data_IF_913181647918
#
_entry.id   IF_913181647918
#
_cell.length_a   1.000
_cell.length_b   1.000
_cell.length_c   1.000
_cell.angle_alpha   90.00
_cell.angle_beta   90.00
_cell.angle_gamma   90.00
#
_symmetry.space_group_name_H-M   'P 1'
#
loop_
_entity.id
_entity.type
_entity.pdbx_description
1 polymer ?
#
# COMPACT_ATOMS: atom_id res chain seq x y z
N UNK A 1 -5.98 2.91 11.54
CA UNK A 1 -7.31 2.87 10.95
C UNK A 1 -8.10 0.99 10.91
N UNK A 2 -7.13 0.11 10.89
CA UNK A 2 -7.33 -1.14 10.37
C UNK A 2 -7.99 -2.16 11.43
N UNK A 3 -7.92 -1.61 12.61
CA UNK A 3 -7.71 -2.55 14.04
C UNK A 3 -9.73 -3.37 13.64
N UNK A 4 -10.32 -2.86 12.62
CA UNK A 4 -11.77 -3.46 12.69
C UNK A 4 -12.03 -4.72 11.13
N UNK A 5 -11.34 -4.26 10.02
CA UNK A 5 -11.07 -4.89 9.11
C UNK A 5 -10.28 -6.03 9.50
N UNK A 6 -9.20 -5.41 9.92
CA UNK A 6 -7.42 -6.69 10.01
C UNK A 6 -7.82 -8.03 10.92
N UNK A 7 -9.08 -8.25 11.50
CA UNK A 7 -9.61 -10.04 12.34
C UNK A 7 -10.15 -10.58 11.06
N UNK A 8 -11.00 -9.48 9.89
CA UNK A 8 -11.64 -10.75 8.84
C UNK A 8 -10.39 -11.14 7.42
N UNK A 9 -9.74 -9.76 7.32
CA UNK A 9 -8.72 -9.91 6.45
C UNK A 9 -7.70 -11.36 6.87
N UNK A 10 -7.40 -11.32 8.32
CA UNK A 10 -6.46 -12.27 8.90
C UNK A 10 -7.08 -13.82 8.59
N UNK A 11 -8.07 -13.94 9.30
CA UNK A 11 -8.73 -15.43 9.02
C UNK A 11 -8.94 -16.25 7.55
N UNK A 12 -9.41 -14.52 6.35
CA UNK A 12 -9.03 -15.06 4.84
C UNK A 12 -8.02 -15.16 4.44
N UNK A 13 -7.10 -14.68 4.97
CA UNK A 13 -5.35 -15.19 4.68
C UNK A 13 -4.57 -16.26 5.28
N UNK A 14 -5.67 -16.87 6.44
CA UNK A 14 -5.17 -18.09 6.78
C UNK A 14 -5.85 -19.30 5.83
N UNK A 15 -6.94 -19.14 5.88
CA UNK A 15 -7.60 -20.04 5.07
C UNK A 15 -6.77 -20.30 3.53
N UNK A 16 -6.69 -19.28 3.08
CA UNK A 16 -5.66 -18.92 1.80
C UNK A 16 -4.39 -20.05 1.51
N UNK A 17 -3.43 -19.73 2.90
CA UNK A 17 -2.64 -20.13 3.25
C UNK A 17 -2.81 -22.05 3.52
N UNK A 18 -3.68 -22.11 4.15
CA UNK A 18 -4.17 -23.49 4.27
C UNK A 18 -4.67 -24.54 2.67
N UNK A 19 -5.15 -23.49 2.34
CA UNK A 19 -5.02 -24.12 1.03
C UNK A 19 -3.98 -24.23 -0.21
N UNK A 20 -3.61 -23.05 -0.13
CA UNK A 20 -2.07 -22.79 -0.88
C UNK A 20 -1.37 -24.36 -0.28
N UNK A 21 -1.31 -24.98 1.00
CA UNK A 21 -0.48 -25.98 1.85
C UNK A 21 -0.91 -26.95 1.11
N UNK A 22 -2.02 -27.39 0.85
CA UNK A 22 -2.98 -28.57 0.29
C UNK A 22 -2.75 -28.36 -1.09
N UNK A 23 -2.13 -27.47 -1.79
CA UNK A 23 -2.62 -27.43 -3.32
C UNK A 23 -3.85 -27.23 -3.89
N UNK A 24 -4.74 -27.05 -3.13
CA UNK A 24 -5.83 -26.54 -3.39
C UNK A 24 -6.16 -24.96 -3.81
N UNK A 25 -7.57 -24.60 -4.63
CA UNK A 25 -7.38 -23.28 -4.88
C UNK A 25 -7.69 -22.52 -4.22
N UNK A 26 -7.07 -20.76 -4.33
CA UNK A 26 -7.16 -20.04 -3.01
C UNK A 26 -8.62 -19.92 -2.97
N UNK A 27 -9.43 -19.77 -1.85
CA UNK A 27 -10.73 -19.20 -1.78
C UNK A 27 -11.05 -17.91 -1.96
N UNK A 28 -9.80 -16.75 -1.37
CA UNK A 28 -10.18 -15.54 -1.12
C UNK A 28 -9.22 -15.05 -2.13
N UNK A 29 -9.89 -14.01 -2.49
CA UNK A 29 -8.86 -12.67 -3.44
C UNK A 29 -8.78 -11.55 -2.68
N UNK A 30 -9.63 -11.30 -1.53
CA UNK A 30 -9.53 -9.98 -0.19
C UNK A 30 -8.68 -10.51 0.58
N UNK A 31 -7.69 -10.87 0.80
CA UNK A 31 -6.87 -10.95 1.84
C UNK A 31 -5.64 -9.85 2.52
N UNK A 32 -5.38 -9.45 3.65
CA UNK A 32 -4.21 -8.49 4.32
C UNK A 32 -3.05 -8.26 3.02
N UNK A 33 -2.85 -9.38 2.48
CA UNK A 33 -1.56 -9.10 1.23
C UNK A 33 -1.91 -8.29 0.45
N UNK A 34 -3.29 -8.25 -0.42
CA UNK A 34 -4.46 -7.47 -1.00
C UNK A 34 -3.97 -6.26 -0.72
N UNK A 35 -4.23 -5.82 0.36
CA UNK A 35 -4.84 -4.35 0.99
C UNK A 35 -3.32 -3.81 0.72
N UNK A 36 -2.67 -4.44 0.91
CA UNK A 36 -1.87 -4.16 1.95
C UNK A 36 -0.51 -3.60 0.61
N UNK A 37 -0.51 -4.69 -0.45
CA UNK A 37 0.41 -4.41 -1.54
C UNK A 37 -0.72 -3.58 -3.08
N UNK A 38 -2.12 -3.41 -3.22
CA UNK A 38 -3.03 -3.07 -4.14
C UNK A 38 -3.96 -1.94 -3.47
N UNK A 39 -3.89 -1.82 -2.20
CA UNK A 39 -4.85 -0.84 -2.12
C UNK A 39 -3.85 0.43 -1.45
N UNK A 40 -3.24 0.05 -0.35
CA UNK A 40 -2.53 0.90 0.30
C UNK A 40 -0.61 1.01 0.28
N UNK A 41 -0.48 0.70 -1.15
CA UNK A 41 0.86 0.80 -1.33
C UNK A 41 1.48 2.03 -1.29
N UNK A 42 2.95 1.62 -0.21
CA UNK A 42 3.47 3.14 -0.39
C UNK A 42 2.37 3.90 0.52
N UNK A 43 1.81 3.87 1.57
CA UNK A 43 1.11 4.18 2.60
C UNK A 43 -0.25 4.48 2.57
N UNK A 44 -1.20 5.31 3.08
CA UNK A 44 -2.81 5.56 3.67
C UNK A 44 -3.17 5.73 2.49
N UNK A 45 -3.12 5.43 1.02
CA UNK A 45 -3.77 5.81 -0.27
C UNK A 45 -2.73 5.85 -1.33
N UNK A 46 -2.08 4.42 -1.46
CA UNK A 46 -1.04 4.46 -2.44
C UNK A 46 -0.19 5.73 -2.54
N UNK A 47 0.27 6.68 -1.46
CA UNK A 47 1.19 7.64 -2.29
C UNK A 47 1.86 7.20 -2.57
N UNK A 48 2.66 6.09 -3.10
CA UNK A 48 3.64 5.86 -3.87
C UNK A 48 3.39 6.33 -5.33
N UNK A 49 1.91 6.03 -6.06
CA UNK A 49 1.88 6.18 -7.19
C UNK A 49 1.60 7.34 -7.40
N UNK A 50 0.97 8.13 -6.34
CA UNK A 50 0.73 10.09 -6.27
C UNK A 50 2.09 10.24 -6.66
N UNK A 51 3.29 10.18 -5.90
CA UNK A 51 5.01 10.40 -5.64
C UNK A 51 5.41 10.66 -7.69
N UNK A 52 5.04 9.16 -7.98
CA UNK A 52 5.21 9.17 -9.47
C UNK A 52 4.53 10.05 -10.31
N UNK A 53 3.58 10.39 -9.95
CA UNK A 53 2.66 11.05 -11.18
C UNK A 53 3.15 12.78 -10.43
N UNK A 54 3.33 12.80 -9.56
CA UNK A 54 4.06 14.53 -9.41
C UNK A 54 5.31 14.34 -9.86
N UNK A 55 6.15 13.44 -10.20
CA UNK A 55 7.58 13.79 -11.03
C UNK A 55 7.32 13.76 -12.51
N UNK A 56 6.06 12.86 -13.06
CA UNK A 56 5.81 12.65 -14.29
C UNK A 56 5.23 13.86 -14.79
N UNK A 57 4.36 14.41 -14.32
CA UNK A 57 3.25 15.45 -14.90
C UNK A 57 3.70 16.58 -14.11
N UNK A 58 3.89 16.97 -12.99
CA UNK A 58 4.08 18.15 -12.13
C UNK A 58 4.98 18.86 -12.28
N UNK A 59 4.91 20.46 -12.48
CA UNK A 59 5.57 21.63 -12.50
C UNK A 59 5.73 22.17 -11.60
N UNK A 60 5.38 22.43 -10.12
CA UNK A 60 5.39 22.85 -9.42
C UNK A 60 6.72 22.57 -8.64
N UNK A 61 7.71 23.28 -8.29
CA UNK A 61 8.62 23.31 -7.79
C UNK A 61 8.65 22.64 -6.22
N UNK A 62 7.83 23.41 -5.54
CA UNK A 62 7.87 22.94 -4.64
C UNK A 62 7.17 21.24 -3.87
N UNK A 63 6.16 21.20 -4.99
CA UNK A 63 5.88 19.28 -5.12
C UNK A 63 6.63 18.46 -5.51
N UNK A 64 7.83 19.08 -6.72
CA UNK A 64 8.84 18.33 -7.02
C UNK A 64 10.16 18.13 -5.62
N UNK A 65 10.46 19.30 -5.06
CA UNK A 65 11.29 19.10 -3.46
C UNK A 65 10.53 18.29 -2.77
N UNK A 66 9.39 18.11 -2.40
CA UNK A 66 8.73 17.26 -1.57
C UNK A 66 8.74 16.21 -1.83
N UNK A 67 8.48 15.65 -2.98
CA UNK A 67 8.13 14.49 -4.11
C UNK A 67 9.71 13.97 -4.06
N UNK A 68 10.90 14.45 -3.60
CA UNK A 68 12.29 14.20 -3.78
C UNK A 68 12.73 13.62 -2.42
N UNK A 69 11.95 14.35 -1.67
CA UNK A 69 12.34 13.91 0.38
C UNK A 69 11.08 13.02 0.53
N UNK A 70 10.14 12.61 -0.13
CA UNK A 70 9.17 11.42 -0.01
C UNK A 70 9.43 10.79 -0.55
N UNK A 71 10.06 10.29 -1.84
CA UNK A 71 10.22 9.25 -2.80
C UNK A 71 11.02 8.17 -2.03
N UNK A 72 12.11 8.73 -1.21
CA UNK A 72 12.29 7.00 -0.82
C UNK A 72 12.29 6.24 0.49
N UNK A 73 11.24 7.38 1.16
CA UNK A 73 10.45 6.88 2.70
C UNK A 73 9.38 6.13 1.57
N UNK A 74 8.55 6.79 0.62
CA UNK A 74 7.39 6.29 0.30
C UNK A 74 7.65 5.01 -0.47
N UNK A 75 8.98 4.18 -0.63
CA UNK A 75 8.59 3.38 -1.31
C UNK A 75 9.05 2.26 -0.32
N UNK A 76 9.12 2.52 0.84
CA UNK A 76 9.03 1.26 1.95
C UNK A 76 7.84 1.66 2.93
N UNK A 77 6.58 2.16 2.33
CA UNK A 77 5.43 2.37 2.48
C UNK A 77 5.33 3.72 3.70
N UNK A 78 6.13 4.28 3.73
CA UNK A 78 6.13 5.48 5.06
C UNK A 78 5.96 7.12 4.25
N UNK A 79 4.84 7.27 4.31
CA UNK A 79 3.76 8.28 3.99
C UNK A 79 3.92 9.26 4.39
N UNK A 80 4.05 9.88 5.93
CA UNK A 80 4.39 11.01 6.86
C UNK A 80 4.91 12.81 6.03
N UNK A 81 6.20 12.23 5.23
CA UNK A 81 6.35 13.51 4.40
C UNK A 81 5.25 14.03 3.66
N UNK A 82 4.50 13.19 2.55
CA UNK A 82 3.65 13.42 2.10
C UNK A 82 2.25 14.08 2.27
N UNK A 83 1.93 13.35 3.59
CA UNK A 83 0.58 13.31 4.39
C UNK A 83 0.64 14.91 5.21
N UNK A 84 1.69 15.28 5.61
CA UNK A 84 2.24 16.34 6.17
C UNK A 84 3.20 17.63 5.99
N UNK A 85 3.50 17.23 4.70
CA UNK A 85 4.03 18.20 3.96
C UNK A 85 3.94 19.54 2.71
#
# INVERSE_FOLDING_TARGET
ANSVWQPIFFVSTQDNLKAFQNHAPLPHIYTQPFIDLFTTYGGGGSTLALLIVVFAICKSKRLLELGKLAILPGIFGINEPVIFG
#
